data_IF_750905562233
#
_entry.id   IF_750905562233
#
_cell.length_a   1.000
_cell.length_b   1.000
_cell.length_c   1.000
_cell.angle_alpha   90.00
_cell.angle_beta   90.00
_cell.angle_gamma   90.00
#
_symmetry.space_group_name_H-M   'P 1'
#
loop_
_entity.id
_entity.type
_entity.pdbx_description
1 polymer ?
#
# COMPACT_ATOMS: atom_id res chain seq x y z
N UNK A 1 10.69 -2.10 1.27
CA UNK A 1 9.00 -2.67 2.27
C UNK A 1 7.88 -1.94 1.97
N UNK A 2 6.53 -3.08 1.97
CA UNK A 2 5.60 -2.20 1.51
C UNK A 2 4.96 -1.41 2.95
N UNK A 3 4.00 -0.40 3.15
CA UNK A 3 3.70 -0.44 4.15
C UNK A 3 2.97 -0.86 5.07
N UNK A 4 1.97 -1.88 4.25
CA UNK A 4 1.13 -2.81 5.08
C UNK A 4 1.41 -3.91 4.98
N UNK A 5 0.81 -4.42 6.66
CA UNK A 5 2.07 -5.42 7.46
C UNK A 5 0.25 -6.42 7.15
N UNK A 6 0.53 -7.49 6.50
CA UNK A 6 0.06 -9.12 6.15
C UNK A 6 0.48 -10.29 6.32
N UNK A 7 -0.42 -11.05 6.53
CA UNK A 7 -0.05 -12.43 7.33
C UNK A 7 -0.26 -13.44 6.30
N UNK A 8 -0.54 -12.87 4.82
CA UNK A 8 -0.47 -13.81 3.58
C UNK A 8 -1.57 -15.34 3.75
N UNK A 9 -2.23 -15.24 4.65
CA UNK A 9 -3.46 -16.60 4.85
C UNK A 9 -4.98 -16.39 5.35
N UNK A 10 -5.26 -15.45 5.96
CA UNK A 10 -6.75 -14.74 6.15
C UNK A 10 -7.45 -14.55 4.90
N UNK A 11 -8.56 -14.84 4.90
CA UNK A 11 -9.92 -14.47 3.84
C UNK A 11 -8.98 -13.60 2.61
N UNK A 12 -8.69 -12.11 2.75
CA UNK A 12 -8.41 -11.46 2.55
C UNK A 12 -6.70 -11.34 1.66
N UNK A 13 -6.16 -12.05 2.35
CA UNK A 13 -4.58 -12.40 2.05
C UNK A 13 -4.93 -13.79 1.05
N UNK A 14 -5.85 -14.07 0.89
CA UNK A 14 -5.90 -15.36 -0.14
C UNK A 14 -5.92 -14.72 -1.69
N UNK A 15 -7.22 -13.30 -1.14
CA UNK A 15 -7.59 -12.48 -2.55
C UNK A 15 -6.58 -11.57 -2.96
N UNK A 16 -5.44 -11.69 -2.06
CA UNK A 16 -4.42 -10.54 -2.43
C UNK A 16 -4.81 -9.24 -2.21
N UNK A 17 -5.86 -9.00 -1.37
CA UNK A 17 -6.51 -8.11 -0.66
C UNK A 17 -5.38 -7.47 -0.11
N UNK A 18 -4.46 -7.56 0.49
CA UNK A 18 -3.83 -7.02 1.77
C UNK A 18 -3.58 -6.42 2.76
N UNK A 19 -4.26 -4.93 1.71
CA UNK A 19 -4.50 -3.75 2.81
C UNK A 19 -5.55 -4.44 4.06
N UNK A 20 -6.48 -5.65 3.60
CA UNK A 20 -7.60 -5.74 4.71
C UNK A 20 -7.12 -7.01 5.54
N UNK A 21 -6.12 -7.23 5.69
CA UNK A 21 -5.56 -8.36 6.40
C UNK A 21 -6.16 -8.24 7.20
N UNK A 22 -6.86 -9.41 8.09
CA UNK A 22 -7.41 -9.44 9.46
C UNK A 22 -7.07 -9.97 10.33
N UNK A 23 -5.92 -10.03 10.24
CA UNK A 23 -4.87 -10.76 11.86
C UNK A 23 -3.95 -9.65 12.21
N UNK A 24 -3.63 -8.83 11.47
CA UNK A 24 -2.43 -7.82 11.99
C UNK A 24 -2.95 -6.28 12.37
N UNK A 25 -4.11 -6.20 12.76
CA UNK A 25 -4.09 -4.90 13.34
C UNK A 25 -5.26 -5.62 14.39
N UNK A 26 -5.04 -6.18 15.59
CA UNK A 26 -6.19 -6.97 16.45
C UNK A 26 -5.65 -6.32 17.62
N UNK A 27 -5.48 -5.08 17.80
CA UNK A 27 -4.59 -4.20 18.85
C UNK A 27 -5.79 -3.54 19.96
N UNK A 28 -5.90 -2.51 20.79
CA UNK A 28 -6.90 -1.68 21.36
C UNK A 28 -7.50 -0.42 20.02
N UNK A 29 -6.34 -0.27 19.24
CA UNK A 29 -6.78 1.09 18.94
C UNK A 29 -7.72 0.67 17.39
N UNK A 30 -7.63 -1.18 17.26
CA UNK A 30 -8.05 -1.69 16.45
C UNK A 30 -9.78 -1.35 16.81
N UNK A 31 -10.02 -1.79 18.30
CA UNK A 31 -10.87 -1.61 18.78
C UNK A 31 -11.92 -0.50 19.23
N UNK A 32 -11.40 0.65 18.72
CA UNK A 32 -11.80 1.89 18.78
C UNK A 32 -11.87 2.18 17.22
N UNK A 33 -11.77 2.20 16.28
CA UNK A 33 -12.55 1.70 15.09
C UNK A 33 -13.55 1.44 14.91
N UNK A 34 -14.66 1.90 15.31
CA UNK A 34 -15.79 1.50 15.08
C UNK A 34 -17.04 1.55 14.21
N UNK A 35 -16.30 0.54 12.94
CA UNK A 35 -16.77 0.07 12.15
C UNK A 35 -17.51 -1.33 12.44
N UNK A 36 -18.74 -1.01 11.72
CA UNK A 36 -19.30 -2.72 11.58
C UNK A 36 -18.44 -3.77 10.83
N UNK A 37 -17.19 -3.78 10.73
CA UNK A 37 -16.58 -4.16 10.07
C UNK A 37 -14.73 -4.70 10.67
N UNK A 38 -14.60 -5.43 10.25
CA UNK A 38 -13.24 -6.06 11.17
C UNK A 38 -11.83 -5.21 10.81
N UNK A 39 -11.33 -4.45 11.62
CA UNK A 39 -10.25 -3.56 11.24
C UNK A 39 -9.43 -3.95 10.15
N UNK A 40 -8.87 -3.76 9.13
CA UNK A 40 -8.05 -3.56 8.23
C UNK A 40 -6.21 -4.02 8.24
N UNK A 41 -5.92 -4.01 7.78
CA UNK A 41 -4.24 -4.58 7.96
C UNK A 41 -3.52 -3.53 8.89
N UNK A 42 -2.69 -3.95 9.59
CA UNK A 42 -1.66 -3.11 10.37
C UNK A 42 -0.35 -2.53 9.58
N UNK A 43 -0.38 -1.30 9.73
CA UNK A 43 0.79 -0.06 9.20
C UNK A 43 1.81 0.50 9.82
N UNK A 44 3.11 0.53 9.17
CA UNK A 44 3.89 0.71 9.71
C UNK A 44 4.18 2.15 9.62
N UNK A 45 4.13 2.84 11.05
CA UNK A 45 4.13 4.31 11.45
C UNK A 45 3.25 5.07 10.89
N UNK A 46 2.25 4.53 11.41
CA UNK A 46 0.54 5.20 11.01
C UNK A 46 -0.08 5.40 12.73
N UNK A 47 -1.24 5.58 12.43
CA UNK A 47 -1.72 6.19 13.82
C UNK A 47 -2.44 4.43 14.70
N UNK A 48 -2.20 4.52 16.32
CA UNK A 48 -2.60 3.78 16.64
C UNK A 48 -4.39 2.83 16.37
N UNK A 49 -4.93 3.48 15.58
CA UNK A 49 -5.99 2.40 15.16
C UNK A 49 -5.53 1.62 14.21
N UNK A 50 -4.37 1.64 13.31
CA UNK A 50 -3.97 0.86 12.74
C UNK A 50 -2.60 -0.21 13.06
N UNK A 51 -2.92 -0.42 14.53
CA UNK A 51 -1.79 -1.73 14.80
C UNK A 51 -0.90 -0.71 16.28
N UNK A 52 -0.25 0.94 15.74
CA UNK A 52 0.32 1.53 16.26
C UNK A 52 1.77 0.80 16.16
N UNK A 53 2.38 0.25 14.88
CA UNK A 53 3.35 -0.13 14.74
C UNK A 53 4.58 0.52 14.93
N UNK A 54 5.66 0.82 14.97
CA UNK A 54 6.80 1.81 14.64
C UNK A 54 7.03 2.09 13.36
N UNK A 55 7.46 2.76 12.64
CA UNK A 55 7.53 3.24 11.04
C UNK A 55 8.96 2.71 10.73
N UNK A 56 9.45 3.38 9.22
CA UNK A 56 10.56 2.92 8.95
C UNK A 56 11.43 4.45 8.83
N UNK A 57 11.00 5.52 9.23
CA UNK A 57 11.64 6.80 9.49
C UNK A 57 12.75 6.56 10.42
N UNK A 58 13.15 5.72 10.34
CA UNK A 58 14.41 5.30 11.47
C UNK A 58 15.98 4.47 11.08
N UNK A 59 17.14 4.27 11.39
CA UNK A 59 18.05 3.43 11.19
C UNK A 59 17.65 1.67 10.95
N UNK A 60 16.72 2.00 11.91
CA UNK A 60 16.28 -0.26 11.41
C UNK A 60 14.66 -0.10 11.62
N UNK A 61 14.22 -0.97 11.31
CA UNK A 61 12.58 -1.25 11.31
C UNK A 61 13.07 -2.72 11.63
N UNK A 62 11.71 -3.13 12.26
CA UNK A 62 11.45 -4.46 12.92
C UNK A 62 10.33 -5.01 11.48
N UNK A 63 10.53 -5.86 10.74
CA UNK A 63 9.57 -6.68 9.68
C UNK A 63 8.61 -7.09 9.94
N UNK A 64 7.33 -7.46 11.03
CA UNK A 64 6.79 -8.74 10.95
C UNK A 64 6.29 -9.33 9.94
N UNK A 65 6.23 -10.77 9.61
CA UNK A 65 5.45 -11.66 8.53
C UNK A 65 6.28 -10.90 7.61
N UNK A 66 7.69 -11.16 7.89
CA UNK A 66 8.64 -10.44 6.38
C UNK A 66 8.75 -12.14 5.43
N UNK A 67 7.98 -12.78 5.40
CA UNK A 67 7.83 -14.11 4.40
C UNK A 67 7.01 -13.42 3.26
N UNK A 68 6.19 -12.24 3.34
CA UNK A 68 4.93 -11.93 2.52
C UNK A 68 5.02 -10.56 2.29
N UNK A 69 5.08 -9.38 2.81
CA UNK A 69 5.06 -8.66 2.05
C UNK A 69 6.38 -7.88 1.56
N UNK A 70 8.07 -7.67 1.58
CA UNK A 70 8.90 -7.54 1.74
C UNK A 70 9.00 -8.28 0.09
N UNK A 71 10.05 -7.56 -0.77
CA UNK A 71 10.11 -7.65 -2.20
C UNK A 71 11.77 -7.70 -2.67
N UNK A 72 12.22 -8.90 -3.16
CA UNK A 72 13.86 -8.67 -3.23
C UNK A 72 13.85 -7.57 -4.34
N UNK A 73 14.91 -6.58 -4.14
CA UNK A 73 15.01 -5.41 -5.35
C UNK A 73 16.46 -6.27 -5.87
N UNK A 74 15.57 -6.10 -7.51
CA UNK A 74 17.39 -6.79 -8.24
C UNK A 74 18.27 -5.92 -8.08
N UNK A 75 19.90 -6.19 -8.23
CA UNK A 75 20.72 -5.13 -8.03
C UNK A 75 20.99 -4.46 -8.90
N UNK A 76 20.57 -4.53 -10.24
CA UNK A 76 20.45 -3.71 -11.14
C UNK A 76 19.72 -2.07 -11.02
N UNK A 77 19.23 -2.30 -9.75
CA UNK A 77 18.07 -0.80 -9.75
C UNK A 77 18.72 -0.11 -8.31
N UNK A 78 18.88 1.21 -8.62
CA UNK A 78 19.26 2.01 -7.51
C UNK A 78 17.83 2.17 -6.28
N UNK A 79 18.17 2.50 -5.01
CA UNK A 79 16.97 2.84 -4.20
C UNK A 79 16.04 3.65 -4.69
N UNK A 80 16.70 4.95 -5.30
CA UNK A 80 15.78 5.94 -5.50
C UNK A 80 14.67 5.61 -6.54
N UNK A 81 15.31 4.44 -7.58
CA UNK A 81 14.40 4.38 -8.50
C UNK A 81 12.94 3.42 -8.32
N UNK A 82 13.43 2.82 -6.99
CA UNK A 82 12.63 1.70 -6.13
C UNK A 82 11.96 2.19 -5.00
N UNK A 83 12.32 3.43 -4.71
CA UNK A 83 11.77 3.99 -3.23
C UNK A 83 10.38 3.79 -3.66
N UNK A 84 9.65 4.71 -4.76
CA UNK A 84 7.99 4.52 -4.03
C UNK A 84 6.95 3.64 -4.67
N UNK A 85 8.20 2.56 -5.10
CA UNK A 85 7.35 0.83 -4.80
C UNK A 85 6.68 0.60 -3.38
N UNK A 86 6.95 1.46 -2.29
CA UNK A 86 6.87 0.85 -1.13
C UNK A 86 5.21 1.25 -0.57
N UNK A 87 4.65 2.24 -1.31
CA UNK A 87 3.47 3.09 -1.30
C UNK A 87 3.02 3.83 -2.38
N UNK A 88 3.54 4.89 -2.53
CA UNK A 88 2.31 6.43 -3.28
C UNK A 88 2.16 5.55 -5.09
N UNK A 89 3.43 5.08 -5.40
CA UNK A 89 3.84 4.33 -6.46
C UNK A 89 2.12 3.15 -7.01
N UNK A 90 2.66 2.26 -6.29
CA UNK A 90 0.96 1.10 -6.22
C UNK A 90 -0.09 1.77 -5.70
N UNK A 91 -0.15 2.97 -4.75
CA UNK A 91 -1.40 3.84 -4.67
C UNK A 91 -2.22 4.33 -5.84
N UNK A 92 -1.12 5.20 -6.48
CA UNK A 92 -1.65 5.55 -7.81
C UNK A 92 -2.01 4.66 -8.71
N UNK A 93 -1.07 3.56 -9.06
CA UNK A 93 -1.45 2.45 -10.18
C UNK A 93 -2.70 1.99 -10.04
N UNK A 94 -3.03 1.49 -8.17
CA UNK A 94 -4.39 0.55 -7.90
C UNK A 94 -5.54 1.56 -8.51
N UNK A 95 -5.51 2.91 -8.11
CA UNK A 95 -6.33 3.94 -8.30
C UNK A 95 -6.72 3.70 -9.61
N UNK A 96 -5.36 3.96 -10.81
CA UNK A 96 -5.40 3.98 -11.84
C UNK A 96 -6.19 2.55 -12.94
N UNK A 97 -5.89 1.34 -12.04
CA UNK A 97 -6.55 0.32 -12.68
C UNK A 97 -7.76 -0.06 -12.37
N UNK A 98 -8.33 0.76 -10.86
CA UNK A 98 -9.64 0.39 -10.47
C UNK A 98 -10.86 1.75 -11.28
N UNK A 99 -10.34 2.72 -11.94
CA UNK A 99 -10.84 3.74 -12.31
C UNK A 99 -11.21 3.29 -13.96
N UNK A 100 -10.54 1.92 -14.46
CA UNK A 100 -10.98 1.30 -15.76
C UNK A 100 -10.08 1.82 -16.40
N UNK A 101 -9.36 2.41 -16.88
CA UNK A 101 -7.99 3.49 -17.39
C UNK A 101 -7.79 2.48 -18.41
N UNK A 102 -8.12 3.21 -19.98
CA UNK A 102 -7.32 2.35 -21.30
C UNK A 102 -6.88 3.00 -22.05
N UNK A 103 -6.33 2.13 -23.01
CA UNK A 103 -5.97 3.38 -23.96
C UNK A 103 -6.53 4.10 -24.67
N UNK A 104 -6.24 5.97 -24.49
CA UNK A 104 -7.32 6.61 -25.16
C UNK A 104 -8.04 7.44 -24.10
N UNK A 105 -8.18 6.99 -22.90
CA UNK A 105 -8.73 7.44 -22.07
C UNK A 105 -8.68 8.33 -21.72
N UNK A 106 -9.29 10.03 -21.40
CA UNK A 106 -9.24 11.33 -21.07
C UNK A 106 -9.34 10.92 -19.24
N UNK A 107 -8.64 11.21 -18.69
CA UNK A 107 -8.68 11.26 -17.06
C UNK A 107 -8.91 12.39 -16.24
N UNK A 108 -9.81 13.01 -15.56
CA UNK A 108 -9.34 13.83 -14.70
C UNK A 108 -8.91 13.18 -13.69
N UNK A 109 -7.75 13.93 -12.96
CA UNK A 109 -7.21 13.77 -11.43
C UNK A 109 -7.15 14.21 -10.40
N UNK A 110 -7.77 14.75 -9.38
CA UNK A 110 -7.71 15.86 -8.08
C UNK A 110 -7.11 15.65 -7.61
N UNK A 111 -6.41 16.66 -7.84
CA UNK A 111 -5.05 16.74 -6.44
C UNK A 111 -3.79 16.28 -7.19
N UNK A 112 -2.80 17.54 -6.90
CA UNK A 112 -1.58 17.41 -7.68
C UNK A 112 -0.62 16.97 -6.65
N UNK A 113 -0.52 15.97 -5.96
CA UNK A 113 0.20 15.99 -4.75
C UNK A 113 1.02 14.39 -5.46
N UNK A 114 1.53 13.77 -4.29
CA UNK A 114 3.08 13.08 -4.85
C UNK A 114 1.70 11.59 -5.32
N UNK A 115 1.20 11.26 -4.87
CA UNK A 115 -0.03 10.39 -5.16
C UNK A 115 -0.73 10.20 -7.04
N UNK A 116 -1.36 11.59 -6.76
CA UNK A 116 -1.98 12.08 -7.63
C UNK A 116 -0.60 11.78 -8.97
N UNK A 117 0.68 12.52 -8.77
CA UNK A 117 1.51 12.42 -9.98
C UNK A 117 1.71 11.45 -10.18
N UNK A 118 1.88 10.25 -9.26
CA UNK A 118 2.45 8.57 -9.17
C UNK A 118 0.98 8.30 -10.32
N UNK A 119 -0.18 8.42 -9.75
CA UNK A 119 -1.51 8.08 -10.88
C UNK A 119 -1.74 8.96 -12.42
N UNK A 120 -0.75 9.94 -12.64
CA UNK A 120 -1.00 10.51 -13.49
C UNK A 120 0.19 9.70 -14.62
N UNK A 121 1.35 9.81 -14.05
CA UNK A 121 2.19 8.63 -14.44
C UNK A 121 1.93 7.33 -15.25
N UNK A 122 1.27 6.49 -14.06
CA UNK A 122 0.19 5.50 -14.11
C UNK A 122 -0.48 5.25 -15.51
N UNK A 123 -1.40 6.45 -15.65
CA UNK A 123 -2.54 6.55 -16.62
C UNK A 123 -1.77 7.22 -17.88
N UNK A 124 -0.81 7.31 -18.18
CA UNK A 124 0.29 7.76 -19.10
C UNK A 124 0.72 6.56 -19.92
N UNK A 125 1.24 5.77 -18.83
CA UNK A 125 1.78 4.22 -19.05
C UNK A 125 0.85 3.51 -19.69
N UNK A 126 -0.41 3.48 -19.21
CA UNK A 126 -1.53 2.70 -19.86
C UNK A 126 -2.05 3.51 -21.19
N UNK A 127 -1.70 4.54 -21.68
CA UNK A 127 -2.35 5.27 -22.74
C UNK A 127 -3.34 6.15 -22.79
N UNK A 128 -3.62 6.74 -21.84
CA UNK A 128 -4.20 7.48 -20.99
C UNK A 128 -3.85 8.69 -21.99
N UNK A 129 -4.99 10.07 -22.82
CA UNK A 129 -4.35 11.07 -23.92
C UNK A 129 -5.07 12.10 -23.17
#
# INVERSE_FOLDING_TARGET
>A
IPFVVACGRCFHCMLQEFSACETTNTGKGAALNHKDMRPPAALFGFSHLYGGLSGGQAEYVRVPKANVGPLVVPDALHDEQVLFLSDILPTGYQAVIDAGVKQGSTVAIFGAGPVGLMAAACCRMLGAE
#
